data_IF_030713515435
#
_entry.id   IF_030713515435
#
_cell.length_a   1.000
_cell.length_b   1.000
_cell.length_c   1.000
_cell.angle_alpha   90.00
_cell.angle_beta   90.00
_cell.angle_gamma   90.00
#
_symmetry.space_group_name_H-M   'P 1'
#
loop_
_entity.id
_entity.type
_entity.pdbx_description
1 polymer ?
#
# COMPACT_ATOMS: atom_id res chain seq x y z
N UNK A 1 16.86 27.66 -12.22
CA UNK A 1 15.60 27.82 -12.66
C UNK A 1 15.10 26.07 -13.68
N UNK A 2 14.40 25.49 -11.99
CA UNK A 2 14.01 24.10 -12.39
C UNK A 2 12.55 24.37 -12.79
N UNK A 3 12.17 23.97 -14.00
CA UNK A 3 10.61 23.93 -14.40
C UNK A 3 10.25 22.56 -13.96
N UNK A 4 9.36 23.14 -12.44
CA UNK A 4 8.46 22.13 -12.14
C UNK A 4 7.22 22.08 -13.47
N UNK A 5 7.47 21.17 -14.15
CA UNK A 5 6.36 20.60 -14.91
C UNK A 5 5.52 20.09 -13.98
N UNK A 6 4.65 20.38 -14.12
CA UNK A 6 3.09 20.17 -13.37
C UNK A 6 2.44 18.86 -14.00
N UNK A 7 2.83 17.48 -13.58
CA UNK A 7 1.92 16.86 -14.45
C UNK A 7 0.49 16.58 -14.50
N UNK A 8 -0.43 16.88 -15.17
CA UNK A 8 -1.31 16.79 -15.48
C UNK A 8 -1.98 15.85 -14.13
N UNK A 9 -3.18 16.45 -13.46
CA UNK A 9 -3.83 15.44 -12.71
C UNK A 9 -4.20 14.37 -13.43
N UNK A 10 -4.42 13.53 -13.06
CA UNK A 10 -4.94 11.86 -13.52
C UNK A 10 -6.40 12.03 -13.59
N UNK A 11 -6.74 12.80 -12.72
CA UNK A 11 -8.47 12.73 -12.29
C UNK A 11 -9.27 14.01 -13.28
N UNK A 12 -9.84 14.24 -14.14
CA UNK A 12 -10.95 14.93 -14.46
C UNK A 12 -11.29 15.76 -13.21
N UNK A 13 -10.57 17.43 -13.39
CA UNK A 13 -11.67 18.20 -12.39
C UNK A 13 -12.76 18.40 -12.32
N UNK A 14 -13.87 17.67 -13.06
CA UNK A 14 -15.16 17.03 -12.66
C UNK A 14 -15.19 16.24 -11.82
N UNK A 15 -14.07 15.18 -11.45
CA UNK A 15 -14.34 14.15 -10.52
C UNK A 15 -14.47 14.66 -9.15
N UNK A 16 -13.16 15.89 -9.21
CA UNK A 16 -13.24 16.06 -8.29
C UNK A 16 -14.40 16.86 -7.30
N UNK A 17 -14.97 18.14 -8.39
CA UNK A 17 -16.12 18.86 -8.09
C UNK A 17 -17.36 17.84 -8.18
N UNK A 18 -17.45 16.84 -8.50
CA UNK A 18 -18.42 15.76 -8.37
C UNK A 18 -18.14 14.83 -6.97
N UNK A 19 -17.41 14.86 -6.58
CA UNK A 19 -17.16 14.33 -4.46
C UNK A 19 -17.21 15.31 -4.03
N UNK A 20 -16.65 16.63 -4.34
CA UNK A 20 -16.70 17.62 -3.14
C UNK A 20 -18.68 18.01 -3.34
N UNK A 21 -19.53 17.76 -4.34
CA UNK A 21 -20.66 18.36 -4.26
C UNK A 21 -21.32 16.84 -3.67
N UNK A 22 -21.34 15.63 -3.86
CA UNK A 22 -21.55 14.19 -3.34
C UNK A 22 -21.20 14.47 -1.39
N UNK A 23 -20.09 14.82 -1.71
CA UNK A 23 -19.59 15.12 0.33
C UNK A 23 -20.53 16.17 0.95
N UNK A 24 -21.02 17.44 0.27
CA UNK A 24 -21.91 18.06 0.63
C UNK A 24 -23.39 18.01 1.04
N UNK A 25 -23.51 17.15 -0.23
CA UNK A 25 -25.25 16.88 -0.10
C UNK A 25 -25.24 16.02 1.38
N UNK A 26 -24.22 14.78 1.22
CA UNK A 26 -24.65 13.79 2.44
C UNK A 26 -23.87 14.26 3.73
N UNK A 27 -23.17 15.26 4.13
CA UNK A 27 -22.60 15.93 5.00
C UNK A 27 -22.99 17.49 4.91
N UNK A 28 -23.82 18.17 4.94
CA UNK A 28 -23.80 19.39 4.77
C UNK A 28 -23.00 20.47 5.55
N UNK A 29 -22.09 21.28 5.10
CA UNK A 29 -20.94 21.85 6.22
C UNK A 29 -21.43 23.06 6.49
N UNK A 30 -21.01 23.73 7.42
CA UNK A 30 -22.10 24.76 8.42
C UNK A 30 -21.14 25.97 7.72
N UNK A 31 -20.52 26.11 6.52
CA UNK A 31 -20.36 27.21 5.60
C UNK A 31 -20.56 26.78 4.63
N UNK A 32 -20.82 27.85 3.56
CA UNK A 32 -20.97 28.05 2.11
C UNK A 32 -20.25 26.41 1.49
N UNK A 33 -20.67 26.21 0.66
CA UNK A 33 -19.87 24.69 0.25
C UNK A 33 -18.94 25.02 -0.81
N UNK A 34 -19.29 26.11 -1.45
CA UNK A 34 -18.02 27.01 -2.44
C UNK A 34 -16.96 27.29 -2.10
N UNK A 35 -16.71 27.95 -0.54
CA UNK A 35 -16.03 28.12 0.40
C UNK A 35 -14.97 27.02 1.23
N UNK A 36 -15.39 26.04 1.10
CA UNK A 36 -15.34 24.67 0.95
C UNK A 36 -14.27 24.30 -0.14
N UNK A 37 -14.63 24.23 -1.15
CA UNK A 37 -14.41 23.36 -2.39
C UNK A 37 -12.85 23.25 -2.40
N UNK A 38 -12.08 24.83 -2.33
CA UNK A 38 -10.49 24.68 -2.70
C UNK A 38 -9.54 23.56 -2.35
N UNK A 39 -10.11 23.50 -0.30
CA UNK A 39 -9.68 22.63 0.78
C UNK A 39 -9.67 21.05 0.56
N UNK A 40 -10.88 20.68 -0.05
CA UNK A 40 -11.83 19.73 -1.04
C UNK A 40 -10.75 18.96 -2.09
N UNK A 41 -10.85 20.29 -2.83
CA UNK A 41 -9.59 19.78 -4.47
C UNK A 41 -8.78 19.33 -4.07
N UNK A 42 -7.87 20.05 -3.37
CA UNK A 42 -6.45 20.16 -2.38
C UNK A 42 -6.18 18.77 -2.06
N UNK A 43 -6.78 18.50 -1.02
CA UNK A 43 -6.94 16.93 -0.67
C UNK A 43 -7.21 16.34 -1.92
N UNK A 44 -8.25 15.80 -3.06
CA UNK A 44 -8.00 15.43 -3.61
C UNK A 44 -6.78 15.17 -4.44
N UNK A 45 -6.17 16.37 -4.99
CA UNK A 45 -5.54 16.63 -5.67
C UNK A 45 -3.45 15.71 -5.03
N UNK A 46 -3.68 16.00 -3.44
CA UNK A 46 -2.76 15.07 -2.46
C UNK A 46 -2.74 13.77 -2.68
N UNK A 47 -4.15 13.02 -2.40
CA UNK A 47 -4.25 11.88 -2.89
C UNK A 47 -3.65 11.07 -4.43
N UNK A 48 -4.08 11.91 -5.39
CA UNK A 48 -3.33 11.45 -6.70
C UNK A 48 -1.83 11.40 -7.02
N UNK A 49 -1.20 12.13 -5.61
CA UNK A 49 0.03 12.60 -5.90
C UNK A 49 0.76 11.66 -4.74
N UNK A 50 -0.09 10.42 -4.18
CA UNK A 50 -0.25 9.16 -3.46
C UNK A 50 0.01 10.11 -1.96
N UNK A 51 -0.25 11.31 -1.66
CA UNK A 51 0.20 11.82 -0.49
C UNK A 51 -1.60 11.73 0.34
N UNK A 52 -1.77 11.18 1.93
CA UNK A 52 -2.60 11.14 1.78
C UNK A 52 -3.14 12.21 3.14
N UNK A 53 -2.10 13.04 3.06
CA UNK A 53 -2.19 14.68 4.17
C UNK A 53 -1.63 15.37 3.48
N UNK A 54 -1.94 17.04 3.93
CA UNK A 54 -1.83 17.97 3.39
C UNK A 54 -0.84 19.11 4.92
N UNK A 55 -0.41 19.52 4.82
CA UNK A 55 0.09 20.56 6.07
C UNK A 55 -0.92 21.41 6.68
N UNK A 56 -1.21 21.79 7.79
CA UNK A 56 -2.08 22.05 8.57
C UNK A 56 -1.81 23.81 8.91
N UNK A 57 -2.47 24.17 7.56
CA UNK A 57 -1.74 25.86 7.51
C UNK A 57 -3.03 26.28 8.52
N UNK A 58 -3.24 27.58 8.62
CA UNK A 58 -3.76 28.49 9.55
C UNK A 58 -5.24 28.40 8.51
N UNK A 59 -5.42 28.46 7.46
CA UNK A 59 -6.31 28.75 6.29
C UNK A 59 -7.07 27.19 6.42
N UNK A 60 -6.63 26.38 5.96
CA UNK A 60 -7.15 24.93 6.20
C UNK A 60 -7.48 24.31 7.59
N UNK A 61 -7.27 24.94 8.73
CA UNK A 61 -7.93 24.68 9.60
C UNK A 61 -9.29 25.50 9.95
N UNK A 62 -9.09 26.77 9.70
CA UNK A 62 -10.05 27.63 9.97
C UNK A 62 -11.58 26.78 8.95
N UNK A 63 -11.10 26.79 7.67
CA UNK A 63 -11.78 26.12 6.52
C UNK A 63 -12.29 24.55 7.69
N UNK A 64 -11.88 24.04 7.72
CA UNK A 64 -12.07 22.83 8.47
C UNK A 64 -13.15 22.65 9.69
N UNK A 65 -12.34 23.54 10.51
CA UNK A 65 -13.05 23.54 12.19
C UNK A 65 -14.49 24.37 11.47
N UNK A 66 -14.63 25.48 10.97
CA UNK A 66 -15.78 26.35 10.88
C UNK A 66 -16.25 25.22 9.73
N UNK A 67 -16.47 24.20 8.94
CA UNK A 67 -17.21 23.35 8.14
C UNK A 67 -17.92 22.41 8.99
N UNK A 68 -17.50 22.01 10.34
CA UNK A 68 -18.19 20.74 10.85
C UNK A 68 -18.06 19.80 10.43
N UNK A 69 -16.95 19.57 9.44
CA UNK A 69 -16.48 18.18 9.01
C UNK A 69 -15.26 17.76 10.02
N UNK A 70 -14.64 18.26 11.19
CA UNK A 70 -14.15 17.55 11.92
C UNK A 70 -14.95 16.78 13.01
N UNK A 71 -15.78 16.82 13.54
CA UNK A 71 -17.00 16.30 14.58
C UNK A 71 -17.97 15.25 14.18
N UNK A 72 -17.24 14.06 14.99
CA UNK A 72 -18.06 12.95 15.00
C UNK A 72 -16.86 11.96 14.32
N UNK A 73 -17.60 10.59 14.63
CA UNK A 73 -16.85 9.39 13.79
C UNK A 73 -17.34 9.32 12.68
N UNK A 74 -18.12 10.61 11.64
CA UNK A 74 -18.54 9.56 10.17
C UNK A 74 -18.16 11.25 9.93
N UNK A 75 -17.05 11.93 10.07
CA UNK A 75 -16.53 13.44 10.19
C UNK A 75 -15.80 12.47 8.61
N UNK A 76 -15.89 13.33 8.38
CA UNK A 76 -14.87 13.07 6.28
C UNK A 76 -13.50 13.64 6.26
N UNK A 77 -13.28 14.78 7.26
CA UNK A 77 -11.91 15.33 7.85
C UNK A 77 -11.18 14.76 8.92
N UNK A 78 -9.75 14.50 9.11
CA UNK A 78 -9.39 14.23 10.41
C UNK A 78 -7.76 15.24 10.47
N UNK A 79 -7.43 16.02 11.43
CA UNK A 79 -6.36 16.90 11.92
C UNK A 79 -5.20 15.28 12.93
N UNK A 80 -4.47 15.12 12.41
CA UNK A 80 -3.68 14.54 13.56
C UNK A 80 -1.96 15.37 13.34
N UNK A 81 -1.42 15.71 14.28
CA UNK A 81 -0.64 16.67 14.84
C UNK A 81 -0.66 18.24 13.89
N UNK A 82 0.23 18.32 12.76
CA UNK A 82 0.39 19.64 11.99
C UNK A 82 -0.08 19.30 10.55
N UNK A 83 -0.57 18.03 10.35
CA UNK A 83 -1.02 17.65 9.47
C UNK A 83 -2.83 17.34 9.20
N UNK A 84 -3.27 17.56 7.99
CA UNK A 84 -5.01 17.49 7.56
C UNK A 84 -5.58 16.32 6.49
N UNK A 85 -6.08 15.42 6.85
CA UNK A 85 -6.50 14.64 5.89
C UNK A 85 -7.95 14.21 5.49
N UNK A 86 -7.86 13.37 4.38
CA UNK A 86 -9.00 12.48 4.44
C UNK A 86 -9.56 11.43 5.38
N UNK A 87 -10.57 11.32 7.03
CA UNK A 87 -10.67 10.32 8.12
C UNK A 87 -10.27 8.73 7.29
N UNK A 88 -11.19 8.28 6.27
CA UNK A 88 -11.12 7.41 5.83
C UNK A 88 -9.97 6.22 5.59
N UNK A 89 -9.05 7.60 5.08
CA UNK A 89 -7.71 7.15 4.36
C UNK A 89 -6.60 6.72 5.46
N UNK A 90 -6.73 8.10 6.12
CA UNK A 90 -5.83 8.06 7.68
C UNK A 90 -6.27 6.93 8.72
N UNK A 91 -7.24 6.86 8.65
CA UNK A 91 -7.67 5.64 9.53
C UNK A 91 -7.25 3.70 9.03
N UNK A 92 -7.87 3.51 7.23
CA UNK A 92 -6.91 2.63 6.68
C UNK A 92 -5.73 2.63 6.91
N UNK A 93 -4.67 3.51 7.10
CA UNK A 93 -3.35 3.83 7.03
C UNK A 93 -3.05 3.20 8.14
N UNK A 94 -3.43 3.72 9.67
CA UNK A 94 -3.56 3.30 10.75
C UNK A 94 -3.73 2.29 11.25
N UNK A 95 -4.62 1.04 10.39
CA UNK A 95 -4.88 -0.07 10.48
C UNK A 95 -4.05 -0.94 9.74
N UNK A 96 -3.34 -0.28 8.79
CA UNK A 96 -2.34 -1.45 8.14
C UNK A 96 -0.80 -1.30 9.22
N UNK A 97 -0.72 -0.55 9.67
CA UNK A 97 0.70 0.15 10.48
C UNK A 97 0.42 -0.61 11.15
N UNK A 98 -0.64 -0.62 11.83
CA UNK A 98 -0.68 -1.54 13.60
C UNK A 98 -1.05 -3.09 13.38
N UNK A 99 -1.50 -3.59 11.82
CA UNK A 99 -1.33 -4.87 11.24
C UNK A 99 0.11 -5.41 10.64
N UNK A 100 0.63 -4.34 10.60
CA UNK A 100 2.60 -4.86 9.64
C UNK A 100 3.16 -4.79 11.28
N UNK A 101 2.87 -3.66 12.08
CA UNK A 101 3.77 -3.81 13.78
C UNK A 101 3.56 -4.57 14.48
N UNK A 102 2.53 -5.74 13.85
CA UNK A 102 1.90 -6.50 15.05
C UNK A 102 2.30 -8.07 14.40
N UNK A 103 2.48 -8.02 13.08
CA UNK A 103 3.12 -9.30 12.52
C UNK A 103 4.56 -9.14 12.50
N UNK A 104 5.40 -8.04 12.66
CA UNK A 104 6.43 -7.62 12.95
C UNK A 104 7.14 -8.42 14.16
N UNK A 105 6.42 -8.25 14.88
CA UNK A 105 6.46 -8.62 16.85
C UNK A 105 6.47 -10.46 16.75
N UNK A 106 5.58 -10.97 15.45
CA UNK A 106 5.59 -12.33 15.75
C UNK A 106 7.23 -13.20 16.05
N UNK A 107 7.54 -13.93 16.18
CA UNK A 107 8.57 -14.21 16.09
C UNK A 107 8.85 -14.88 14.68
N UNK A 108 10.12 -14.50 14.53
CA UNK A 108 10.83 -15.02 13.07
C UNK A 108 10.46 -16.87 12.66
N UNK A 109 10.17 -16.90 11.33
CA UNK A 109 10.41 -18.52 10.79
C UNK A 109 11.84 -19.06 11.56
N UNK A 110 11.02 -20.28 12.60
CA UNK A 110 12.22 -21.33 13.49
C UNK A 110 13.19 -21.47 12.05
N UNK A 111 14.55 -21.26 12.61
CA UNK A 111 15.67 -21.51 12.03
C UNK A 111 15.33 -22.80 11.25
N UNK A 112 15.53 -22.96 10.16
CA UNK A 112 15.81 -24.79 9.56
C UNK A 112 16.92 -25.56 9.53
N UNK A 113 17.27 -26.46 9.71
CA UNK A 113 18.07 -26.87 10.00
C UNK A 113 19.35 -27.45 8.77
N UNK A 114 18.61 -26.55 7.80
CA UNK A 114 19.02 -26.87 5.87
C UNK A 114 20.25 -25.74 6.02
N UNK A 115 21.27 -25.99 5.08
CA UNK A 115 22.46 -24.72 4.90
C UNK A 115 21.50 -23.92 4.23
N UNK A 116 21.86 -22.47 4.20
CA UNK A 116 21.02 -21.80 3.45
C UNK A 116 21.86 -21.75 2.15
N UNK A 117 21.28 -21.84 0.67
CA UNK A 117 22.00 -21.61 -0.47
C UNK A 117 23.26 -20.70 -0.58
N UNK A 118 24.23 -20.38 -1.39
CA UNK A 118 24.92 -19.65 -1.38
C UNK A 118 24.23 -18.71 -2.34
N UNK A 119 24.25 -17.07 -1.59
CA UNK A 119 24.20 -15.77 -2.79
C UNK A 119 24.71 -15.78 -3.85
N UNK A 120 24.09 -15.44 -5.04
CA UNK A 120 24.89 -15.09 -6.48
C UNK A 120 25.70 -14.07 -5.99
N UNK A 121 26.75 -13.78 -6.75
CA UNK A 121 27.59 -12.96 -6.37
C UNK A 121 27.56 -11.80 -7.28
N UNK A 122 26.16 -11.72 -8.57
CA UNK A 122 25.88 -10.77 -8.99
C UNK A 122 25.26 -9.83 -7.96
N UNK A 123 24.22 -10.34 -6.53
CA UNK A 123 23.17 -9.64 -6.22
C UNK A 123 24.55 -8.08 -4.92
N UNK A 124 24.16 -7.44 -4.72
CA UNK A 124 25.45 -6.21 -4.49
C UNK A 124 24.29 -6.41 -2.55
N UNK A 125 25.28 -5.74 -1.77
CA UNK A 125 25.51 -5.60 -0.31
C UNK A 125 23.54 -5.36 0.43
N UNK A 126 23.05 -4.62 -0.11
CA UNK A 126 21.87 -4.47 -0.11
C UNK A 126 20.48 -5.02 -0.36
N UNK A 127 20.83 -5.83 -1.74
CA UNK A 127 20.24 -7.15 -2.35
C UNK A 127 20.61 -8.71 -1.37
N UNK A 128 21.60 -8.55 -0.88
CA UNK A 128 21.85 -9.75 -0.03
C UNK A 128 20.85 -9.80 1.27
N UNK A 129 21.41 -8.01 1.79
CA UNK A 129 20.81 -8.05 3.12
C UNK A 129 18.98 -8.44 2.63
N UNK A 130 18.33 -7.94 1.71
CA UNK A 130 17.04 -8.13 1.87
C UNK A 130 17.02 -9.41 1.34
N UNK A 131 17.47 -10.43 0.73
CA UNK A 131 17.39 -11.65 0.15
C UNK A 131 17.63 -12.55 1.76
N UNK A 132 18.21 -12.45 2.37
CA UNK A 132 18.35 -12.61 3.51
C UNK A 132 17.72 -12.14 4.82
N UNK A 133 16.69 -11.13 4.71
CA UNK A 133 15.57 -10.40 5.70
C UNK A 133 14.46 -11.34 6.56
N UNK A 134 14.13 -12.08 5.26
CA UNK A 134 13.12 -13.47 5.79
C UNK A 134 13.65 -14.52 6.71
N UNK A 135 15.03 -14.92 6.63
CA UNK A 135 15.14 -15.44 8.02
C UNK A 135 15.52 -15.12 9.78
N UNK A 136 14.46 -13.93 9.28
CA UNK A 136 15.09 -12.88 10.58
C UNK A 136 13.59 -12.11 11.12
N UNK A 137 12.71 -12.20 10.10
CA UNK A 137 11.55 -10.76 9.98
C UNK A 137 10.33 -12.21 9.41
N UNK A 138 9.13 -11.61 9.76
CA UNK A 138 7.85 -12.15 9.24
C UNK A 138 7.51 -11.15 8.39
N UNK A 139 8.25 -9.60 8.52
CA UNK A 139 7.51 -8.77 7.17
C UNK A 139 9.04 -8.15 6.92
N UNK A 140 8.54 -8.08 5.62
CA UNK A 140 9.87 -7.08 4.95
C UNK A 140 9.63 -6.21 3.62
N UNK A 141 9.73 -5.20 3.85
CA UNK A 141 9.51 -4.01 2.74
C UNK A 141 10.73 -3.96 2.33
N UNK A 142 10.34 -4.30 1.08
CA UNK A 142 11.33 -3.81 -0.80
C UNK A 142 11.37 -2.58 -1.06
N UNK A 143 11.86 -1.75 -0.94
CA UNK A 143 12.32 -0.42 -1.58
C UNK A 143 13.22 -0.27 -2.40
N UNK A 144 12.78 0.41 -3.38
CA UNK A 144 13.85 0.76 -4.59
C UNK A 144 13.23 1.31 -6.14
N UNK A 145 14.13 2.59 -6.60
CA UNK A 145 13.89 2.79 -7.75
C UNK A 145 13.41 2.65 -9.14
N UNK A 146 13.31 2.56 -10.09
CA UNK A 146 12.74 1.50 -11.20
C UNK A 146 14.54 1.27 -11.82
N UNK A 147 14.81 -0.03 -12.26
CA UNK A 147 16.03 -0.59 -12.55
C UNK A 147 16.69 -1.16 -11.51
N UNK A 148 16.50 -0.60 -10.17
CA UNK A 148 17.42 -1.18 -9.03
C UNK A 148 17.31 -2.49 -8.95
N UNK A 149 16.84 -3.31 -9.77
CA UNK A 149 16.66 -4.93 -9.65
C UNK A 149 15.68 -5.51 -7.97
N UNK A 150 14.71 -5.06 -8.03
CA UNK A 150 13.49 -5.43 -6.89
C UNK A 150 13.17 -7.03 -7.27
N UNK A 151 12.53 -7.18 -8.45
CA UNK A 151 12.36 -7.92 -9.41
C UNK A 151 13.48 -9.51 -8.96
N UNK A 152 14.05 -9.24 -9.76
CA UNK A 152 15.67 -10.22 -9.41
C UNK A 152 16.30 -10.31 -8.04
N UNK A 153 15.74 -9.54 -7.09
CA UNK A 153 16.05 -9.65 -5.63
C UNK A 153 14.75 -10.50 -5.43
N UNK A 154 13.78 -10.20 -5.47
CA UNK A 154 12.60 -11.16 -5.08
C UNK A 154 12.59 -12.50 -5.75
N UNK A 155 13.31 -12.53 -6.89
CA UNK A 155 13.28 -14.24 -7.45
C UNK A 155 14.53 -14.91 -6.62
N UNK A 156 15.69 -14.16 -6.11
CA UNK A 156 16.67 -14.79 -4.96
C UNK A 156 16.21 -15.37 -3.63
N UNK A 157 15.15 -14.34 -3.12
CA UNK A 157 14.48 -14.42 -1.93
C UNK A 157 13.11 -15.57 -1.80
N UNK A 158 13.02 -15.75 -3.20
CA UNK A 158 11.72 -17.00 -2.54
C UNK A 158 12.67 -18.32 -3.22
N UNK A 159 13.92 -18.41 -4.25
CA UNK A 159 14.81 -19.50 -4.10
C UNK A 159 15.22 -19.86 -2.69
N UNK A 160 16.05 -19.01 -2.16
CA UNK A 160 16.20 -18.88 -0.84
C UNK A 160 15.23 -19.45 -0.11
N UNK A 161 14.14 -18.84 -0.04
CA UNK A 161 12.63 -19.20 0.93
C UNK A 161 12.41 -21.36 0.48
N UNK A 162 12.31 -21.09 -0.34
CA UNK A 162 12.36 -22.77 -1.15
C UNK A 162 13.56 -23.30 -0.74
N UNK A 163 14.78 -23.52 -0.96
CA UNK A 163 15.39 -23.83 -0.05
C UNK A 163 15.74 -24.42 0.74
N UNK A 164 15.23 -23.47 2.03
CA UNK A 164 15.07 -23.65 3.34
C UNK A 164 13.89 -24.93 3.71
N UNK A 165 12.75 -24.32 2.69
CA UNK A 165 11.38 -24.70 3.03
C UNK A 165 10.49 -25.25 1.84
N UNK A 166 10.75 -26.46 1.59
CA UNK A 166 11.05 -27.05 -0.02
C UNK A 166 9.01 -26.86 -0.09
N UNK A 167 8.03 -27.21 1.28
CA UNK A 167 6.73 -27.06 1.26
C UNK A 167 5.82 -25.99 1.51
N UNK A 168 6.51 -24.58 1.39
CA UNK A 168 6.22 -23.38 1.26
C UNK A 168 5.02 -23.04 0.37
N UNK A 169 3.94 -22.89 1.09
CA UNK A 169 2.35 -22.74 0.53
C UNK A 169 2.99 -20.99 -0.49
N UNK A 170 3.64 -20.57 -1.22
CA UNK A 170 4.03 -19.42 -2.14
C UNK A 170 2.85 -18.66 -2.97
N UNK A 171 2.19 -17.17 -2.60
CA UNK A 171 1.55 -16.54 -3.45
C UNK A 171 2.72 -15.21 -3.92
N UNK A 172 1.68 -14.93 -5.19
CA UNK A 172 2.23 -13.21 -5.38
C UNK A 172 1.09 -12.86 -6.07
N UNK A 173 0.92 -11.61 -5.43
CA UNK A 173 0.33 -10.82 -5.73
C UNK A 173 0.26 -9.38 -6.37
N UNK A 174 -0.18 -8.58 -6.74
CA UNK A 174 -0.32 -7.13 -7.15
C UNK A 174 -1.35 -6.45 -7.28
N UNK A 175 -1.54 -4.81 -7.08
CA UNK A 175 -2.92 -4.32 -7.19
C UNK A 175 -3.48 -4.25 -8.59
N UNK A 176 -3.22 -4.60 -10.04
CA UNK A 176 -3.72 -4.72 -11.05
C UNK A 176 -3.06 -6.21 -11.66
N UNK A 177 -4.22 -6.17 -12.45
CA UNK A 177 -4.07 -7.77 -13.40
C UNK A 177 -2.66 -7.46 -14.34
N UNK A 178 -2.44 -6.20 -15.02
CA UNK A 178 -0.84 -5.78 -15.56
C UNK A 178 0.30 -6.23 -14.51
N UNK A 179 0.28 -5.68 -13.59
CA UNK A 179 1.17 -6.11 -12.63
C UNK A 179 1.60 -7.12 -12.05
N UNK A 180 0.28 -8.41 -11.95
CA UNK A 180 0.42 -9.36 -11.35
C UNK A 180 1.43 -10.60 -12.30
N UNK A 181 0.86 -10.61 -13.69
CA UNK A 181 1.36 -11.03 -14.74
C UNK A 181 2.61 -10.24 -14.67
N UNK A 182 3.23 -9.42 -15.03
CA UNK A 182 4.85 -9.03 -15.05
C UNK A 182 6.04 -9.71 -13.76
N UNK A 183 5.22 -9.50 -12.85
CA UNK A 183 5.89 -10.17 -11.37
C UNK A 183 5.58 -11.96 -11.83
N UNK A 184 4.32 -12.65 -12.07
CA UNK A 184 4.76 -13.81 -12.67
C UNK A 184 5.52 -14.57 -13.66
N UNK A 185 5.65 -13.26 -14.57
CA UNK A 185 6.21 -13.73 -15.78
C UNK A 185 7.59 -13.64 -15.47
N UNK A 186 8.01 -12.93 -14.78
CA UNK A 186 9.27 -12.85 -14.20
C UNK A 186 9.88 -13.68 -13.51
N UNK A 187 9.19 -13.81 -12.63
CA UNK A 187 9.42 -15.95 -11.54
C UNK A 187 9.09 -16.24 -11.96
N UNK A 188 8.85 -16.99 -13.31
CA UNK A 188 8.46 -18.05 -14.13
C UNK A 188 9.90 -18.07 -15.19
N UNK A 189 10.40 -17.06 -15.58
CA UNK A 189 11.91 -16.78 -16.64
C UNK A 189 12.91 -17.65 -15.23
N UNK A 190 12.78 -17.91 -13.91
CA UNK A 190 14.15 -18.02 -13.43
C UNK A 190 13.45 -19.44 -12.32
N UNK A 191 12.34 -19.92 -12.34
CA UNK A 191 12.02 -21.06 -11.44
C UNK A 191 10.34 -21.71 -12.27
N UNK A 192 10.06 -22.89 -11.39
CA UNK A 192 8.55 -23.10 -11.46
C UNK A 192 7.60 -22.17 -11.30
N UNK A 193 6.64 -22.00 -11.88
CA UNK A 193 5.29 -21.25 -12.03
C UNK A 193 4.65 -21.29 -10.52
N UNK A 194 4.35 -19.85 -10.12
CA UNK A 194 3.79 -19.54 -8.33
C UNK A 194 2.20 -19.52 -9.07
N UNK A 195 1.00 -19.38 -8.12
CA UNK A 195 0.03 -18.92 -8.05
C UNK A 195 0.33 -17.10 -7.95
N UNK A 196 -0.49 -16.30 -9.20
CA UNK A 196 0.14 -15.55 -8.96
C UNK A 196 -1.56 -15.11 -9.24
N UNK A 197 -1.32 -13.58 -9.12
CA UNK A 197 -3.25 -12.55 -9.16
C UNK A 197 -3.51 -12.20 -8.69
N UNK A 198 -4.22 -10.66 -9.02
CA UNK A 198 -4.81 -9.66 -8.62
C UNK A 198 -4.99 -9.38 -6.54
N UNK A 199 -4.57 -8.94 -6.14
CA UNK A 199 -4.98 -8.48 -4.31
C UNK A 199 -6.73 -8.86 -4.43
N UNK A 200 -7.42 -8.06 -4.82
CA UNK A 200 -8.50 -8.43 -4.95
C UNK A 200 -9.33 -9.81 -5.24
N UNK A 201 -8.67 -10.67 -5.84
CA UNK A 201 -8.74 -12.39 -6.44
C UNK A 201 -8.26 -12.62 -5.33
N UNK A 202 -7.31 -13.05 -4.58
CA UNK A 202 -6.89 -13.65 -3.85
C UNK A 202 -7.42 -13.26 -2.19
N UNK A 203 -8.22 -12.08 -2.61
CA UNK A 203 -9.07 -11.68 -1.50
C UNK A 203 -10.59 -11.94 -1.95
N UNK A 204 -10.85 -12.62 -2.78
CA UNK A 204 -12.18 -12.80 -3.19
C UNK A 204 -12.98 -12.09 -3.29
N UNK A 205 -12.45 -11.28 -3.47
CA UNK A 205 -13.38 -9.53 -3.75
C UNK A 205 -14.92 -9.49 -4.47
N UNK A 206 -15.64 -9.04 -3.74
CA UNK A 206 -17.15 -9.33 -4.25
C UNK A 206 -18.24 -8.29 -3.92
N UNK A 207 -19.60 -8.38 -4.32
CA UNK A 207 -20.57 -6.93 -3.48
C UNK A 207 -20.79 -7.25 -2.23
N UNK A 208 -20.21 -7.98 -1.98
CA UNK A 208 -20.60 -7.89 -0.51
C UNK A 208 -18.92 -7.82 0.78
N UNK A 209 -17.87 -7.65 -0.06
CA UNK A 209 -16.72 -7.14 0.69
C UNK A 209 -15.61 -8.30 -0.19
N UNK A 210 -14.66 -8.72 0.94
CA UNK A 210 -13.77 -9.35 0.88
C UNK A 210 -14.62 -10.78 1.18
N UNK A 211 -13.94 -11.49 0.77
CA UNK A 211 -14.16 -13.58 1.10
C UNK A 211 -13.59 -13.80 2.47
N UNK A 212 -11.80 -13.27 2.18
CA UNK A 212 -10.86 -13.62 2.75
C UNK A 212 -10.96 -12.41 3.79
N UNK A 213 -10.23 -12.41 5.19
CA UNK A 213 -9.78 -11.91 6.10
C UNK A 213 -9.40 -12.30 7.38
N UNK A 214 -9.43 -11.79 8.74
CA UNK A 214 -9.05 -12.66 10.27
C UNK A 214 -9.50 -13.76 10.30
N UNK A 215 -10.50 -13.84 10.27
CA UNK A 215 -11.74 -15.27 10.22
C UNK A 215 -11.42 -16.19 9.25
N UNK A 216 -11.19 -16.09 7.84
CA UNK A 216 -10.59 -16.94 7.00
C UNK A 216 -9.16 -16.57 6.26
N UNK A 217 -7.75 -16.57 6.99
CA UNK A 217 -6.93 -16.17 6.26
C UNK A 217 -6.91 -16.93 4.82
N UNK A 218 -5.61 -16.36 4.45
CA UNK A 218 -5.40 -16.91 2.61
C UNK A 218 -4.53 -18.08 3.54
N UNK A 219 -4.64 -19.53 3.01
CA UNK A 219 -3.46 -20.78 2.91
C UNK A 219 -2.34 -20.47 2.27
N UNK A 220 -1.48 -19.49 2.86
CA UNK A 220 -0.10 -19.30 2.36
C UNK A 220 0.78 -19.48 3.55
N UNK A 221 1.80 -19.84 3.91
CA UNK A 221 2.92 -19.34 4.23
C UNK A 221 3.94 -18.07 4.07
N UNK A 222 3.42 -17.57 2.30
CA UNK A 222 4.54 -16.59 1.94
C UNK A 222 3.93 -15.82 1.24
N UNK A 223 3.63 -14.59 1.16
CA UNK A 223 2.88 -13.57 0.47
C UNK A 223 3.75 -12.57 -0.23
N UNK A 224 3.77 -12.23 -1.85
CA UNK A 224 4.44 -11.16 -2.31
C UNK A 224 4.05 -10.58 -2.69
N UNK A 225 4.03 -9.34 -2.43
CA UNK A 225 2.91 -8.19 -3.34
C UNK A 225 4.13 -7.28 -3.93
N UNK A 226 3.56 -7.12 -4.95
CA UNK A 226 4.41 -6.04 -5.65
C UNK A 226 3.80 -4.85 -6.09
N UNK A 227 4.21 -3.74 -6.13
CA UNK A 227 3.88 -2.54 -6.21
C UNK A 227 2.56 -1.64 -5.56
N UNK A 228 2.53 -2.27 -4.43
CA UNK A 228 2.15 -1.09 -3.04
C UNK A 228 2.30 0.19 -3.38
#
# INVERSE_FOLDING_TARGET
>A
MSDTRSTPSAWPVAVSAGLHNALCRRMPPALPAAELEPLTLELVAALEQGELTLPLTAERRHLAEASGWLVGDASPLLIQGDRIGWRRWLQAMEEVVEALVTRRSLPPPTPDPLPAPALPETLNAEQRAAVCALDHASVVLLSGGPGTGKTSTVVELLRRAEARHPDLRIGLAAPTGKASRRLGDAVLASRAPLPCSTLHRWLESGARGFGRGADRPLDLDLLVIDEM
#
